data_IF_175888032105
#
_entry.id   IF_175888032105
#
_cell.length_a   1.000
_cell.length_b   1.000
_cell.length_c   1.000
_cell.angle_alpha   90.00
_cell.angle_beta   90.00
_cell.angle_gamma   90.00
#
_symmetry.space_group_name_H-M   'P 1'
#
loop_
_entity.id
_entity.type
_entity.pdbx_description
1 polymer ?
#
# COMPACT_ATOMS: atom_id res chain seq x y z
N UNK A 1 -14.06 -4.36 -5.88
CA UNK A 1 -13.84 -3.44 -5.07
C UNK A 1 -12.73 -2.67 -6.13
N UNK A 2 -12.41 -1.61 -6.30
CA UNK A 2 -11.78 -1.10 -7.28
C UNK A 2 -10.28 -0.79 -7.57
N UNK A 3 -9.31 -0.45 -8.31
CA UNK A 3 -7.87 -0.17 -7.85
C UNK A 3 -7.68 0.49 -6.66
N UNK A 4 -8.44 2.21 -7.34
CA UNK A 4 -8.61 3.29 -6.17
C UNK A 4 -8.82 2.94 -5.40
N UNK A 5 -10.42 2.14 -4.88
CA UNK A 5 -11.00 2.14 -4.01
C UNK A 5 -9.74 1.12 -2.69
N UNK A 6 -8.97 0.20 -3.48
CA UNK A 6 -7.78 -0.13 -2.44
C UNK A 6 -6.66 0.73 -2.17
N UNK A 7 -6.48 1.49 -2.88
CA UNK A 7 -5.54 2.64 -2.54
C UNK A 7 -6.14 3.28 -1.16
N UNK A 8 -7.34 4.03 -1.38
CA UNK A 8 -8.32 4.75 -0.49
C UNK A 8 -8.47 4.22 1.40
N UNK A 9 -8.72 2.57 0.57
CA UNK A 9 -8.64 2.05 1.88
C UNK A 9 -7.31 1.10 2.56
N UNK A 10 -5.93 1.52 2.03
CA UNK A 10 -4.77 1.22 2.83
C UNK A 10 -4.59 3.07 3.12
N UNK A 11 -4.72 3.92 2.80
CA UNK A 11 -4.95 5.11 3.05
C UNK A 11 -5.56 5.68 4.61
N UNK A 12 -6.56 5.08 4.27
CA UNK A 12 -7.43 5.08 5.66
C UNK A 12 -6.86 4.43 7.28
N UNK A 13 -6.30 3.53 6.56
CA UNK A 13 -5.78 2.21 7.74
C UNK A 13 -4.36 3.39 7.96
N UNK A 14 -3.58 3.63 6.83
CA UNK A 14 -2.03 4.22 7.33
C UNK A 14 -2.68 5.94 8.02
N UNK A 15 -4.08 6.40 7.78
CA UNK A 15 -4.34 7.37 8.49
C UNK A 15 -4.42 7.02 10.07
N UNK A 16 -5.11 6.22 10.54
CA UNK A 16 -5.02 5.76 12.12
C UNK A 16 -3.78 5.39 12.53
N UNK A 17 -2.50 5.30 12.21
CA UNK A 17 -0.70 5.44 12.38
C UNK A 17 -0.60 6.61 12.58
N UNK A 18 -0.49 7.32 11.34
CA UNK A 18 0.33 8.48 10.86
C UNK A 18 -0.44 10.07 10.72
N UNK A 19 -1.36 9.61 11.17
CA UNK A 19 -2.90 10.73 10.55
C UNK A 19 -2.30 11.53 9.48
N UNK A 20 -2.16 12.86 9.73
CA UNK A 20 -1.81 13.25 8.69
C UNK A 20 -0.81 13.56 7.46
N UNK A 21 0.20 12.63 8.37
CA UNK A 21 1.31 12.14 7.54
C UNK A 21 1.19 11.03 6.64
N UNK A 22 0.35 10.71 6.21
CA UNK A 22 -0.40 9.29 5.21
C UNK A 22 0.06 9.77 4.05
N UNK A 23 -0.48 11.06 3.46
CA UNK A 23 -0.24 11.55 2.26
C UNK A 23 1.17 11.30 2.03
N UNK A 24 1.95 12.21 2.38
CA UNK A 24 3.21 11.88 2.33
C UNK A 24 4.11 10.53 2.11
N UNK A 25 3.58 9.82 3.24
CA UNK A 25 4.12 8.32 3.30
C UNK A 25 3.68 7.63 2.05
N UNK A 26 2.77 7.78 1.76
CA UNK A 26 2.24 7.05 0.16
C UNK A 26 2.96 7.65 -0.75
N UNK A 27 3.01 9.22 -1.01
CA UNK A 27 3.52 9.62 -2.23
C UNK A 27 4.75 9.45 -2.50
N UNK A 28 5.65 9.34 -1.16
CA UNK A 28 6.89 9.06 -1.27
C UNK A 28 7.00 7.02 -1.87
N UNK A 29 6.06 6.55 -1.61
CA UNK A 29 6.58 5.17 -1.95
C UNK A 29 5.97 5.22 -3.96
N UNK A 30 4.64 5.92 -4.19
CA UNK A 30 4.78 5.89 -4.93
C UNK A 30 5.95 6.70 -6.10
N UNK A 31 6.59 7.56 -5.79
CA UNK A 31 7.76 7.93 -6.32
C UNK A 31 9.08 7.36 -6.13
N UNK A 32 9.37 6.29 -5.15
CA UNK A 32 10.31 5.51 -4.78
C UNK A 32 9.96 4.45 -5.93
N UNK A 33 9.02 3.89 -6.50
CA UNK A 33 8.88 2.65 -7.67
C UNK A 33 8.40 3.61 -9.51
N UNK A 34 8.55 5.10 -9.31
CA UNK A 34 8.44 5.50 -10.42
C UNK A 34 7.09 5.83 -11.19
N UNK A 35 5.66 5.93 -10.18
CA UNK A 35 4.26 5.90 -10.24
C UNK A 35 3.85 7.43 -9.68
N UNK A 36 2.99 7.51 -10.17
CA UNK A 36 1.92 8.29 -9.43
C UNK A 36 0.68 7.68 -8.83
N UNK A 37 -0.39 7.90 -7.51
CA UNK A 37 -0.56 7.27 -7.29
C UNK A 37 -2.07 7.00 -8.30
N UNK A 38 -2.36 8.10 -8.99
CA UNK A 38 -3.89 8.20 -9.97
C UNK A 38 -2.88 7.48 -11.42
N UNK A 39 -1.68 6.68 -11.85
CA UNK A 39 -1.63 6.07 -13.07
C UNK A 39 -0.70 4.63 -12.52
N UNK A 40 -0.54 4.00 -11.26
CA UNK A 40 0.07 2.97 -10.86
C UNK A 40 -0.50 1.61 -11.45
N UNK A 41 0.33 1.03 -12.19
CA UNK A 41 0.10 -0.30 -12.23
C UNK A 41 -0.11 -1.29 -10.96
N UNK A 42 -0.47 -2.49 -11.33
CA UNK A 42 -0.92 -3.68 -10.42
C UNK A 42 0.43 -3.71 -9.42
N UNK A 43 1.46 -4.37 -10.56
CA UNK A 43 2.71 -4.73 -9.95
C UNK A 43 3.56 -3.54 -9.75
N UNK A 44 3.60 -1.87 -9.78
CA UNK A 44 4.01 -1.00 -8.91
C UNK A 44 3.09 -0.88 -7.55
N UNK A 45 1.94 -1.12 -7.56
CA UNK A 45 1.20 -0.93 -6.18
C UNK A 45 1.67 -2.33 -5.60
N UNK A 46 2.11 -3.63 -5.67
CA UNK A 46 2.40 -4.38 -5.28
C UNK A 46 3.87 -3.98 -4.57
N UNK A 47 4.73 -3.32 -5.14
CA UNK A 47 5.93 -3.11 -4.73
C UNK A 47 6.34 -1.36 -3.92
N UNK A 48 4.73 -0.49 -4.16
CA UNK A 48 4.43 0.28 -3.47
C UNK A 48 3.61 -0.80 -1.70
N UNK A 49 2.87 -1.59 -2.10
CA UNK A 49 3.12 -2.43 -0.01
C UNK A 49 3.99 -3.03 0.09
N UNK A 50 4.99 -3.38 -0.42
CA UNK A 50 6.56 -4.23 0.05
C UNK A 50 7.22 -2.63 0.69
N UNK A 51 7.10 -2.05 -0.11
CA UNK A 51 8.19 -0.89 0.58
C UNK A 51 7.31 0.19 1.54
N UNK A 52 5.98 0.17 1.88
CA UNK A 52 5.27 0.41 3.15
C UNK A 52 5.55 -0.45 4.15
N UNK A 53 5.39 -1.78 3.74
CA UNK A 53 6.07 -2.78 4.69
C UNK A 53 7.51 -2.61 5.55
N UNK A 54 8.33 -2.59 4.54
CA UNK A 54 10.02 -2.37 5.31
C UNK A 54 10.20 -1.32 5.75
N UNK A 55 9.71 -0.14 4.88
CA UNK A 55 10.16 1.39 5.42
C UNK A 55 9.43 2.28 6.33
N UNK A 56 8.44 1.65 6.57
CA UNK A 56 7.12 2.52 7.54
C UNK A 56 6.40 1.58 8.52
N UNK A 57 5.98 0.54 8.07
CA UNK A 57 5.32 -0.19 9.47
C UNK A 57 6.21 -1.05 10.19
N UNK A 58 7.32 -1.71 9.54
CA UNK A 58 8.26 -2.50 10.31
C UNK A 58 9.00 -1.49 11.48
N UNK A 59 9.37 0.04 10.86
CA UNK A 59 9.96 1.22 11.39
C UNK A 59 8.73 1.23 13.09
N UNK A 60 7.42 1.59 12.62
CA UNK A 60 6.71 1.93 13.52
C UNK A 60 6.16 1.02 14.69
N UNK A 61 5.61 -0.23 13.88
CA UNK A 61 4.82 -1.50 14.83
C UNK A 61 6.09 -2.24 14.92
N UNK A 62 7.00 -2.62 14.22
CA UNK A 62 7.70 -3.85 14.72
C UNK A 62 7.24 -4.79 13.38
N UNK A 63 8.58 -5.73 12.87
CA UNK A 63 8.59 -6.61 11.70
C UNK A 63 7.16 -7.23 11.71
N UNK A 64 7.20 -7.75 12.38
CA UNK A 64 5.61 -9.42 12.35
C UNK A 64 4.25 -8.31 11.82
N UNK A 65 4.17 -7.07 12.87
CA UNK A 65 2.88 -6.48 12.66
C UNK A 65 2.98 -5.78 11.09
N UNK A 66 3.84 -5.54 10.85
CA UNK A 66 4.18 -4.74 9.62
C UNK A 66 3.52 -5.70 8.42
N UNK A 67 4.11 -6.94 8.56
CA UNK A 67 4.10 -8.24 7.70
C UNK A 67 2.77 -8.43 7.85
N UNK A 68 1.57 -8.79 8.62
CA UNK A 68 0.05 -8.58 8.73
C UNK A 68 -0.54 -7.86 8.12
N UNK A 69 0.29 -6.50 8.43
CA UNK A 69 -0.80 -5.56 7.67
C UNK A 69 -0.57 -5.72 6.03
N UNK A 70 0.71 -5.96 5.34
CA UNK A 70 0.88 -6.08 3.62
C UNK A 70 0.65 -6.99 3.83
N UNK A 71 0.56 -7.96 4.19
CA UNK A 71 -0.20 -9.01 3.61
C UNK A 71 -2.19 -9.18 3.59
N UNK A 72 -2.48 -8.14 4.51
CA UNK A 72 -3.96 -7.41 4.33
C UNK A 72 -3.94 -6.46 3.18
N UNK A 73 -3.27 -5.61 2.59
CA UNK A 73 -3.08 -4.71 1.90
C UNK A 73 -3.23 -5.57 0.14
N UNK A 74 -2.25 -6.42 0.09
CA UNK A 74 -1.94 -7.63 -1.22
C UNK A 74 -2.96 -8.45 -1.00
N UNK A 75 -4.20 -8.47 -0.03
CA UNK A 75 -5.33 -9.37 -0.07
C UNK A 75 -6.64 -8.63 -0.95
N UNK A 76 -6.62 -7.29 0.03
CA UNK A 76 -7.24 -6.41 -0.90
C UNK A 76 -7.08 -5.48 -2.21
N UNK A 77 -5.89 -5.87 -2.67
CA UNK A 77 -5.05 -5.55 -3.97
C UNK A 77 -5.65 -6.71 -4.89
N UNK A 78 -5.33 -8.22 -4.67
CA UNK A 78 -6.26 -9.52 -5.43
C UNK A 78 -7.63 -9.21 -5.56
N UNK A 79 -8.57 -8.88 -4.28
CA UNK A 79 -9.87 -8.92 -4.50
C UNK A 79 -10.47 -7.69 -5.34
N UNK A 80 -9.39 -6.83 -5.63
CA UNK A 80 -9.99 -5.77 -6.77
C UNK A 80 -9.80 -5.64 -8.11
N UNK A 81 -8.83 -6.99 -8.29
CA UNK A 81 -8.25 -6.98 -9.60
C UNK A 81 -7.95 -8.49 -9.63
N UNK A 82 -9.33 -9.22 -9.39
CA UNK A 82 -9.19 -10.80 -9.73
C UNK A 82 -8.59 -11.53 -10.93
N UNK A 83 -8.62 -10.60 -12.28
CA UNK A 83 -8.50 -11.04 -13.35
C UNK A 83 -7.03 -10.97 -13.79
N UNK A 84 -5.60 -11.43 -13.10
CA UNK A 84 -4.44 -11.87 -13.75
C UNK A 84 -3.97 -13.39 -13.17
N UNK A 85 -5.43 -13.72 -13.25
CA UNK A 85 -4.62 -15.82 -13.15
C UNK A 85 -4.22 -16.26 -14.61
N UNK A 86 -2.57 -16.07 -14.50
CA UNK A 86 -2.10 -16.95 -15.68
C UNK A 86 -2.61 -17.46 -16.72
#
# INVERSE_FOLDING_TARGET
MSFEGVIDKIAIDLTSIWGEMTPYIMRKRFVDVGASIENASRDQMERVILLIEEKALAVTLGREMARKRALQYMRWLREAHPDETR
#
